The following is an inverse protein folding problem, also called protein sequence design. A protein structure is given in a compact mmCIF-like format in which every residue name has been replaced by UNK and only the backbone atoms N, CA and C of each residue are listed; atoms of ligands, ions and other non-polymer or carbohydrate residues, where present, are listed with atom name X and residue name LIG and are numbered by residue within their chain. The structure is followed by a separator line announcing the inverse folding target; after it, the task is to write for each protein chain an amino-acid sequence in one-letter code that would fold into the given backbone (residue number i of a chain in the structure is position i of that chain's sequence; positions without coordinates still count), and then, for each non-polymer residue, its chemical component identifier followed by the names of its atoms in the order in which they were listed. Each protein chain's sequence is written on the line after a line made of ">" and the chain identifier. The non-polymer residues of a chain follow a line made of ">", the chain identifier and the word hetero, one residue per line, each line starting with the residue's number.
data_IF_419328823865
#
_entry.id   IF_419328823865
#
_cell.length_a   1.000
_cell.length_b   1.000
_cell.length_c   1.000
_cell.angle_alpha   90.00
_cell.angle_beta   90.00
_cell.angle_gamma   90.00
#
_symmetry.space_group_name_H-M   'P 1'
#
loop_
_entity.id
_entity.type
_entity.pdbx_description
1 polymer ?
#
# COMPACT_ATOMS: atom_id res chain seq x y z
N UNK A 1 13.98 -13.30 -10.61
CA UNK A 1 12.85 -12.64 -9.89
C UNK A 1 12.44 -11.24 -10.64
N UNK A 2 11.54 -10.90 -12.06
CA UNK A 2 11.24 -10.58 -12.49
C UNK A 2 10.33 -9.24 -11.92
N UNK A 3 11.14 -7.71 -11.78
CA UNK A 3 10.04 -6.71 -10.80
C UNK A 3 8.92 -6.76 -12.31
N UNK A 4 8.22 -6.98 -12.87
CA UNK A 4 6.98 -6.02 -13.94
C UNK A 4 6.05 -4.90 -13.08
N UNK A 5 6.91 -3.53 -13.28
CA UNK A 5 6.13 -2.60 -13.09
C UNK A 5 4.76 -2.97 -13.81
N UNK A 6 3.66 -2.98 -13.49
CA UNK A 6 2.78 -2.39 -14.12
C UNK A 6 2.16 -0.71 -13.70
N UNK A 7 1.95 -0.72 -15.74
CA UNK A 7 2.30 0.94 -15.78
C UNK A 7 1.48 1.35 -15.97
N UNK A 8 0.23 1.24 -14.65
CA UNK A 8 -1.26 2.16 -14.41
C UNK A 8 -0.84 3.87 -14.40
N UNK A 9 -0.85 4.24 -14.97
CA UNK A 9 -0.06 5.78 -15.74
C UNK A 9 -0.75 6.73 -14.74
N UNK A 10 -0.88 6.33 -12.97
CA UNK A 10 -2.04 7.54 -12.80
C UNK A 10 -1.45 7.97 -11.11
N UNK A 11 0.31 8.27 -11.35
CA UNK A 11 0.82 8.56 -10.29
C UNK A 11 0.77 7.89 -8.99
N UNK A 12 0.80 6.47 -9.11
CA UNK A 12 0.48 5.78 -7.87
C UNK A 12 1.70 4.76 -7.84
N UNK A 13 2.77 4.71 -6.80
CA UNK A 13 3.64 3.72 -7.14
C UNK A 13 3.77 2.99 -5.94
N UNK A 14 2.74 1.36 -6.35
CA UNK A 14 3.43 0.57 -5.29
C UNK A 14 4.66 -0.30 -5.12
N UNK A 15 4.84 -0.18 -3.94
CA UNK A 15 6.06 -1.01 -3.39
C UNK A 15 6.08 -2.38 -2.39
N UNK A 16 4.55 -2.56 -1.90
CA UNK A 16 4.89 -3.82 -1.18
C UNK A 16 3.26 -4.24 -1.19
N UNK A 17 2.66 -5.69 -1.34
CA UNK A 17 2.13 -6.45 -1.31
C UNK A 17 1.47 -7.57 -0.02
N UNK A 18 1.27 -7.23 0.63
CA UNK A 18 0.33 -8.05 1.48
C UNK A 18 0.25 -9.89 1.03
N UNK A 19 0.45 -10.99 1.19
CA UNK A 19 0.49 -12.76 1.07
C UNK A 19 -0.75 -13.10 1.04
N UNK A 20 -1.48 -12.80 2.26
CA UNK A 20 -2.68 -13.41 3.10
C UNK A 20 -3.85 -12.69 2.44
N UNK A 21 -3.54 -11.39 2.00
CA UNK A 21 -5.25 -10.80 1.37
C UNK A 21 -4.63 -9.86 0.02
N UNK A 22 -5.89 -9.64 -0.62
CA UNK A 22 -5.24 -8.48 -2.25
C UNK A 22 -4.71 -6.86 -1.56
N UNK A 23 -4.31 -7.08 -0.50
CA UNK A 23 -3.87 -5.39 -0.17
C UNK A 23 -2.68 -4.91 -0.63
N UNK A 24 -2.27 -3.94 -0.99
CA UNK A 24 -1.33 -3.07 -1.69
C UNK A 24 -1.23 -1.88 -0.53
N UNK A 25 0.40 -1.81 -0.38
CA UNK A 25 0.59 -0.36 -0.07
C UNK A 25 1.48 0.27 -1.28
N UNK A 26 1.09 1.56 -1.45
CA UNK A 26 1.75 2.50 -2.43
C UNK A 26 1.65 3.85 -2.13
N UNK A 27 2.30 4.73 -2.51
CA UNK A 27 2.62 6.20 -2.58
C UNK A 27 1.61 6.71 -3.55
N UNK A 28 1.12 7.82 -3.33
CA UNK A 28 0.41 8.34 -4.06
C UNK A 28 0.92 10.02 -4.47
N UNK A 29 2.18 9.80 -5.59
CA UNK A 29 2.58 10.66 -5.80
C UNK A 29 1.79 11.98 -6.71
N UNK A 30 0.60 12.16 -6.24
CA UNK A 30 -0.39 13.32 -7.09
C UNK A 30 -0.36 13.99 -5.52
N UNK A 31 -0.95 13.26 -4.45
CA UNK A 31 -1.17 13.89 -3.40
C UNK A 31 -0.24 14.38 -2.16
N UNK A 32 0.39 13.20 -1.45
CA UNK A 32 1.35 13.40 -0.81
C UNK A 32 2.69 12.19 -0.85
N UNK A 33 3.82 12.43 -1.48
CA UNK A 33 4.73 11.27 -1.18
C UNK A 33 5.04 10.68 -0.36
N UNK A 34 4.97 11.80 0.61
CA UNK A 34 5.41 10.41 1.97
C UNK A 34 4.71 9.78 2.89
N UNK A 35 2.94 10.02 2.47
CA UNK A 35 2.15 8.82 3.01
C UNK A 35 2.06 8.05 2.22
N UNK A 36 2.22 6.30 2.71
CA UNK A 36 1.81 5.34 2.17
C UNK A 36 0.22 5.26 2.15
N UNK A 37 -0.51 5.08 1.38
CA UNK A 37 -1.60 4.43 1.47
C UNK A 37 -2.06 3.01 1.07
N UNK A 38 -2.77 2.17 1.78
CA UNK A 38 -2.70 0.64 1.51
C UNK A 38 -4.27 0.74 1.36
N UNK A 39 -4.28 -0.32 -0.56
CA UNK A 39 -5.47 -0.51 -0.72
C UNK A 39 -5.76 -1.84 -1.19
N UNK A 40 -7.17 -2.20 -1.35
CA UNK A 40 -7.33 -3.55 -1.96
C UNK A 40 -7.39 -3.94 -3.31
N UNK A 41 -6.30 -4.35 -3.94
CA UNK A 41 -6.68 -4.25 -5.84
C UNK A 41 -7.78 -5.03 -6.13
N UNK A 42 -8.36 -5.48 -5.56
CA UNK A 42 -9.49 -6.10 -6.16
C UNK A 42 -11.00 -6.25 -5.67
N UNK A 43 -11.03 -4.68 -5.08
CA UNK A 43 -12.31 -4.09 -4.08
C UNK A 43 -13.16 -3.69 -5.56
N UNK A 44 -14.71 -3.82 -5.02
CA UNK A 44 -15.54 -3.12 -6.55
C UNK A 44 -14.91 -1.44 -5.80
N UNK A 45 -15.43 -0.59 -7.07
CA UNK A 45 -15.22 1.14 -6.91
C UNK A 45 -15.69 1.31 -5.79
N UNK A 46 -14.34 2.52 -5.32
CA UNK A 46 -15.07 2.82 -3.89
C UNK A 46 -14.89 2.75 -2.38
N UNK A 47 -14.33 1.21 -2.82
CA UNK A 47 -14.18 0.26 -1.28
C UNK A 47 -12.75 -0.31 -1.11
N UNK A 48 -12.08 0.23 -2.29
CA UNK A 48 -10.45 0.00 -2.32
C UNK A 48 -9.64 0.51 -1.37
N UNK A 49 -9.82 1.72 -0.36
CA UNK A 49 -9.07 2.17 0.34
C UNK A 49 -9.33 1.35 1.80
N UNK A 50 -8.03 1.23 2.45
CA UNK A 50 -7.78 0.54 3.72
C UNK A 50 -7.30 1.00 4.56
N UNK A 51 -6.51 1.19 4.67
CA UNK A 51 -5.61 2.53 5.22
C UNK A 51 -4.66 3.67 4.99
N UNK A 52 -4.28 4.78 5.88
CA UNK A 52 -3.31 5.54 5.01
C UNK A 52 -2.46 5.54 6.73
N UNK A 53 -1.09 5.98 5.99
CA UNK A 53 -0.13 6.47 7.18
C UNK A 53 1.31 7.54 6.90
N UNK A 54 1.24 8.49 7.61
CA UNK A 54 1.83 9.49 7.67
C UNK A 54 3.46 9.62 6.43
N UNK A 55 3.90 8.03 6.91
CA UNK A 55 4.95 7.91 7.02
C UNK A 55 5.58 6.27 6.16
N UNK A 56 6.44 6.35 5.65
CA UNK A 56 6.71 4.93 5.26
C UNK A 56 7.31 4.28 6.71
N UNK A 57 7.85 4.90 7.47
CA UNK A 57 8.03 4.77 8.86
C UNK A 57 6.57 4.42 9.71
N UNK A 58 5.80 5.16 9.89
CA UNK A 58 4.76 4.65 10.45
C UNK A 58 3.96 3.43 9.73
N UNK A 59 3.87 3.27 8.75
CA UNK A 59 3.32 1.90 8.00
C UNK A 59 4.48 1.07 8.53
N UNK A 60 5.91 0.64 8.19
CA UNK A 60 6.68 -0.34 8.64
C UNK A 60 6.44 -0.52 10.32
N UNK A 61 5.90 0.63 11.15
CA UNK A 61 5.56 0.07 12.39
C UNK A 61 4.44 -0.52 12.55
N UNK A 62 3.35 -0.12 12.19
CA UNK A 62 2.03 -0.63 12.13
C UNK A 62 2.08 -2.41 11.58
N UNK A 63 3.04 -2.92 11.20
CA UNK A 63 3.45 -3.91 10.65
C UNK A 63 4.31 -4.49 11.54
N UNK A 64 5.23 -4.01 12.70
CA UNK A 64 5.94 -4.71 13.46
C UNK A 64 5.20 -5.19 14.65
N UNK A 65 4.15 -3.91 14.69
CA UNK A 65 2.96 -4.22 15.91
C UNK A 65 2.19 -5.34 15.04
N UNK A 66 1.94 -5.88 13.79
CA UNK A 66 0.79 -6.61 13.93
C UNK A 66 1.70 -7.95 14.04
N UNK A 67 3.41 -8.22 13.79
CA UNK A 67 3.36 -9.47 14.15
C UNK A 67 3.82 -9.57 15.28
N UNK A 68 4.32 -8.61 16.38
CA UNK A 68 3.98 -8.91 17.72
C UNK A 68 3.21 -9.45 18.49
N UNK A 69 2.24 -9.15 18.26
CA UNK A 69 0.88 -9.67 18.72
C UNK A 69 0.19 -11.46 17.95
N UNK A 70 1.33 -11.86 17.25
CA UNK A 70 1.14 -12.86 16.49
C UNK A 70 2.10 -14.59 17.59
#
# INVERSE_FOLDING_TARGET
>A
MVWQADSRTDGWCLFANRQDTDDVACWDLRRDPQQVVVIHDFADPGWEHRAEYPTFYAWRQAIEDLIEFD
#
